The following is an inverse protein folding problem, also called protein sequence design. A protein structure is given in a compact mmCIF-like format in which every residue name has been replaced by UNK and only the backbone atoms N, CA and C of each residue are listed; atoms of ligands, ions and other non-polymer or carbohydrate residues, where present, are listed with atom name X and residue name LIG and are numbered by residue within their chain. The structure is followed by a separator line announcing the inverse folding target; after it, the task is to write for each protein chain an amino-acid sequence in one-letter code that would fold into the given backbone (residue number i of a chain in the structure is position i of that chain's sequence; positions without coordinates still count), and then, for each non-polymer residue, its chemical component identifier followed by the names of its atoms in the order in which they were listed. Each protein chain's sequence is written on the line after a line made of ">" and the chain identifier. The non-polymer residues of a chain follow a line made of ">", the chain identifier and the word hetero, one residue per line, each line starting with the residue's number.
data_IF_276760313161
#
_entry.id   IF_276760313161
#
_cell.length_a   1.000
_cell.length_b   1.000
_cell.length_c   1.000
_cell.angle_alpha   90.00
_cell.angle_beta   90.00
_cell.angle_gamma   90.00
#
_symmetry.space_group_name_H-M   'P 1'
#
loop_
_entity.id
_entity.type
_entity.pdbx_description
1 polymer ?
#
# COMPACT_ATOMS: atom_id res chain seq x y z
N UNK A 1 3.83 -35.90 3.50
CA UNK A 1 2.58 -35.10 4.13
C UNK A 1 1.37 -34.68 3.77
N UNK A 2 0.50 -35.33 3.98
CA UNK A 2 -0.84 -34.47 2.94
C UNK A 2 -1.20 -33.77 4.14
N UNK A 3 -1.94 -32.73 3.38
CA UNK A 3 -2.47 -31.46 3.24
C UNK A 3 -4.22 -31.46 2.99
N UNK A 4 -4.89 -31.05 3.59
CA UNK A 4 -6.37 -30.90 3.22
C UNK A 4 -6.49 -30.21 2.16
N UNK A 5 -5.62 -28.90 1.86
CA UNK A 5 -5.87 -28.31 1.47
C UNK A 5 -4.39 -26.90 1.29
N UNK A 6 -3.97 -26.78 -0.27
CA UNK A 6 -2.65 -25.71 -0.13
C UNK A 6 -3.52 -23.83 -0.52
N UNK A 7 -3.12 -23.14 0.63
CA UNK A 7 -3.43 -22.13 0.57
C UNK A 7 -2.15 -20.68 -0.18
N UNK A 8 -2.35 -20.07 -0.98
CA UNK A 8 -1.40 -18.99 -0.78
C UNK A 8 -2.00 -17.70 -0.56
N UNK A 9 -1.26 -16.57 -0.67
CA UNK A 9 -2.07 -14.85 -0.69
C UNK A 9 -2.31 -14.85 -2.21
N UNK A 10 -1.64 -15.13 -2.71
CA UNK A 10 -1.54 -14.38 -4.39
C UNK A 10 -1.34 -15.71 -5.43
N UNK A 11 -1.52 -15.08 -6.69
CA UNK A 11 -1.57 -15.89 -8.00
C UNK A 11 0.48 -15.98 -8.18
N UNK A 12 1.22 -15.43 -7.87
CA UNK A 12 2.72 -15.13 -7.19
C UNK A 12 3.44 -16.42 -6.74
N UNK A 13 2.98 -16.15 -5.74
CA UNK A 13 2.89 -17.24 -4.57
C UNK A 13 2.99 -18.93 -5.25
N UNK A 14 1.42 -18.93 -6.12
CA UNK A 14 1.14 -19.98 -6.74
C UNK A 14 2.12 -20.41 -7.67
N UNK A 15 2.44 -19.67 -8.80
CA UNK A 15 3.56 -19.82 -9.78
C UNK A 15 4.54 -20.34 -8.63
N UNK A 16 5.15 -20.13 -7.66
CA UNK A 16 6.64 -20.63 -6.89
C UNK A 16 6.43 -21.80 -6.60
N UNK A 17 4.79 -22.23 -5.89
CA UNK A 17 4.12 -23.79 -5.10
C UNK A 17 4.71 -24.32 -6.67
N UNK A 18 4.22 -24.20 -7.59
CA UNK A 18 3.92 -24.60 -8.83
C UNK A 18 5.60 -25.69 -9.36
N UNK A 19 6.41 -24.56 -9.17
CA UNK A 19 7.73 -23.85 -10.03
C UNK A 19 8.16 -25.25 -8.98
N UNK A 20 8.63 -25.29 -7.37
CA UNK A 20 9.41 -25.62 -6.74
C UNK A 20 8.69 -27.29 -6.26
N UNK A 21 7.22 -26.96 -6.63
CA UNK A 21 6.80 -28.49 -5.46
C UNK A 21 5.83 -28.79 -6.36
N UNK A 22 5.63 -28.62 -7.84
CA UNK A 22 4.38 -29.24 -8.64
C UNK A 22 3.47 -29.50 -8.25
N UNK A 23 2.62 -28.56 -7.36
CA UNK A 23 1.65 -28.75 -6.51
C UNK A 23 0.85 -26.84 -7.33
N UNK A 24 -0.53 -27.05 -7.29
CA UNK A 24 -1.26 -25.43 -7.30
C UNK A 24 -2.15 -25.36 -6.19
N UNK A 25 -1.91 -24.13 -5.83
CA UNK A 25 -2.61 -24.04 -4.87
C UNK A 25 -4.42 -24.31 -5.38
N UNK A 26 -5.13 -24.71 -3.93
CA UNK A 26 -6.44 -24.80 -3.73
C UNK A 26 -7.21 -23.84 -3.58
N UNK A 27 -6.86 -22.32 -2.80
CA UNK A 27 -7.24 -21.47 -2.72
C UNK A 27 -6.23 -20.10 -2.31
N UNK A 28 -7.23 -19.27 -2.65
CA UNK A 28 -6.12 -17.81 -2.50
C UNK A 28 -7.03 -17.17 -1.50
N UNK A 29 -6.10 -16.84 -0.39
CA UNK A 29 -6.23 -16.14 0.58
C UNK A 29 -5.55 -14.28 0.41
N UNK A 30 -5.08 -13.63 0.30
CA UNK A 30 -5.37 -11.83 0.60
C UNK A 30 -4.95 -12.02 1.98
N UNK A 31 -3.51 -11.05 2.10
CA UNK A 31 -3.58 -9.98 3.44
C UNK A 31 -4.80 -9.40 3.43
N UNK A 32 -5.11 -9.47 4.51
CA UNK A 32 -6.59 -8.80 4.81
C UNK A 32 -6.46 -7.44 5.82
N UNK A 33 -7.10 -6.06 6.04
CA UNK A 33 -7.00 -5.22 6.88
C UNK A 33 -8.08 -4.70 6.96
N UNK A 34 -8.23 -4.41 8.45
CA UNK A 34 -9.31 -3.94 9.27
C UNK A 34 -9.33 -2.50 9.00
N UNK A 35 -10.37 -1.81 8.36
CA UNK A 35 -10.13 -0.13 8.28
C UNK A 35 -11.55 0.08 8.77
N UNK A 36 -11.62 0.70 9.87
CA UNK A 36 -12.97 1.19 10.19
C UNK A 36 -13.09 2.64 9.94
N UNK A 37 -13.44 2.53 8.16
CA UNK A 37 -14.47 4.35 7.40
C UNK A 37 -15.57 4.51 8.39
N UNK A 38 -15.76 4.04 9.35
CA UNK A 38 -17.42 4.45 9.77
C UNK A 38 -16.56 5.54 10.95
N UNK A 39 -15.40 5.08 11.42
CA UNK A 39 -14.79 6.47 12.41
C UNK A 39 -15.35 7.97 11.48
N UNK A 40 -15.82 8.81 12.79
CA UNK A 40 -15.95 10.26 12.51
C UNK A 40 -14.33 10.90 12.46
N UNK A 41 -14.53 11.05 10.83
CA UNK A 41 -13.06 11.66 10.66
C UNK A 41 -12.57 12.82 11.65
N UNK A 42 -11.52 13.31 11.58
CA UNK A 42 -11.00 13.50 12.84
C UNK A 42 -10.28 15.39 12.04
N UNK A 43 -9.88 15.75 12.39
CA UNK A 43 -8.87 17.31 12.08
C UNK A 43 -8.36 17.20 10.58
N UNK A 44 -8.08 17.95 10.01
CA UNK A 44 -7.09 17.41 8.74
C UNK A 44 -5.43 17.67 9.69
N UNK A 45 -4.76 16.55 9.87
CA UNK A 45 -3.48 16.80 10.10
C UNK A 45 -2.35 17.41 9.63
N UNK A 46 -2.65 17.62 8.24
CA UNK A 46 -1.40 18.47 7.36
C UNK A 46 -1.92 19.87 7.22
N UNK A 47 -0.39 20.30 7.27
CA UNK A 47 -0.59 21.88 7.26
C UNK A 47 0.07 22.45 6.02
N UNK A 48 0.10 23.60 5.63
CA UNK A 48 0.85 24.38 4.15
C UNK A 48 -0.63 24.13 2.93
N UNK A 49 0.13 24.82 2.13
CA UNK A 49 -0.31 24.60 0.65
C UNK A 49 0.39 23.67 -0.48
N UNK A 50 0.81 22.91 0.40
CA UNK A 50 1.80 21.87 -1.00
C UNK A 50 0.88 20.63 -1.05
N UNK A 51 1.11 19.91 -1.66
CA UNK A 51 0.37 18.55 -2.10
C UNK A 51 1.00 18.02 -0.67
N UNK A 52 -0.16 16.98 -0.17
CA UNK A 52 1.04 15.67 0.78
C UNK A 52 0.75 14.56 0.45
N UNK A 53 1.88 14.42 0.53
CA UNK A 53 2.77 12.98 0.27
C UNK A 53 2.64 12.09 1.54
N UNK A 54 1.89 10.96 1.75
CA UNK A 54 2.43 9.91 2.95
C UNK A 54 2.89 8.74 2.84
N UNK A 55 3.90 8.46 3.73
CA UNK A 55 4.83 7.71 3.91
C UNK A 55 4.28 6.85 5.27
N UNK A 56 4.11 5.48 4.99
CA UNK A 56 3.60 4.79 6.29
C UNK A 56 4.60 3.71 6.32
N UNK A 57 5.25 3.46 7.11
CA UNK A 57 5.66 2.17 7.73
C UNK A 57 6.66 2.01 9.17
N UNK A 58 7.08 1.53 9.40
CA UNK A 58 7.92 1.18 10.74
C UNK A 58 9.34 1.36 10.40
N UNK A 59 9.82 1.24 11.86
CA UNK A 59 11.50 1.28 11.66
C UNK A 59 12.08 -0.07 11.73
N UNK A 60 11.70 -0.06 10.00
CA UNK A 60 12.37 -1.78 9.46
C UNK A 60 13.34 -1.09 8.56
N UNK A 61 14.20 -1.88 8.60
CA UNK A 61 15.92 -1.44 7.39
C UNK A 61 14.79 -1.15 6.01
N UNK A 62 14.09 -2.19 4.95
CA UNK A 62 13.42 -1.61 3.75
C UNK A 62 13.37 -0.04 3.77
N UNK A 63 11.85 -0.13 4.56
CA UNK A 63 11.31 1.07 4.98
C UNK A 63 12.17 2.21 5.00
N UNK A 64 13.41 2.13 5.64
CA UNK A 64 14.33 3.49 5.87
C UNK A 64 15.19 3.61 4.79
N UNK A 65 15.82 2.40 3.84
CA UNK A 65 16.36 2.50 3.47
C UNK A 65 15.15 3.39 1.34
N UNK A 66 14.15 2.50 1.98
CA UNK A 66 13.54 2.98 0.25
C UNK A 66 12.93 4.72 0.58
N UNK A 67 12.48 4.57 2.34
CA UNK A 67 12.53 6.20 2.17
C UNK A 67 13.81 7.30 1.81
N UNK A 68 14.93 6.96 2.18
CA UNK A 68 16.23 7.84 1.93
C UNK A 68 16.36 7.55 0.46
N UNK A 69 16.29 6.50 0.09
CA UNK A 69 16.31 6.55 -1.53
C UNK A 69 15.35 7.27 -2.19
N UNK A 70 14.31 7.65 -1.79
CA UNK A 70 13.09 8.24 -2.26
C UNK A 70 13.63 9.54 -2.34
N UNK A 71 13.90 10.24 -0.66
CA UNK A 71 14.37 11.71 -0.31
C UNK A 71 15.65 12.57 -1.84
N UNK A 72 16.56 11.21 -1.70
CA UNK A 72 17.70 11.25 -2.19
C UNK A 72 17.63 11.52 -3.50
N UNK A 73 16.88 10.68 -4.08
CA UNK A 73 16.81 11.00 -5.60
C UNK A 73 15.75 10.97 -6.84
N UNK A 74 14.32 11.20 -5.80
CA UNK A 74 12.92 11.53 -6.43
C UNK A 74 12.44 13.39 -5.83
N UNK A 75 12.49 13.40 -4.42
CA UNK A 75 11.83 14.31 -3.58
C UNK A 75 12.56 15.63 -4.10
N UNK A 76 13.60 16.05 -4.41
CA UNK A 76 14.36 17.49 -4.50
C UNK A 76 13.54 17.55 -5.80
N UNK A 77 13.46 17.08 -6.89
CA UNK A 77 12.54 17.50 -7.80
C UNK A 77 11.62 17.99 -7.76
N UNK A 78 10.61 17.58 -7.12
CA UNK A 78 9.28 17.53 -6.75
C UNK A 78 8.88 18.35 -5.64
N UNK A 79 9.43 18.71 -4.48
CA UNK A 79 9.65 19.40 -3.33
C UNK A 79 8.89 20.86 -3.11
N UNK A 80 9.16 21.45 -4.58
CA UNK A 80 8.44 22.73 -4.36
C UNK A 80 6.42 22.73 -4.65
N UNK A 81 6.28 21.74 -5.24
CA UNK A 81 4.80 21.23 -4.88
C UNK A 81 4.38 20.44 -4.19
N UNK A 82 5.61 19.49 -2.99
CA UNK A 82 4.81 18.81 -2.63
C UNK A 82 5.70 18.40 -1.12
N UNK A 83 4.90 18.10 0.04
CA UNK A 83 5.80 17.73 1.46
C UNK A 83 5.27 16.03 1.48
N UNK A 84 6.40 15.79 2.25
CA UNK A 84 6.45 14.29 2.57
C UNK A 84 6.08 14.04 4.45
N UNK A 85 4.95 13.09 4.67
CA UNK A 85 4.71 13.19 5.76
C UNK A 85 5.24 11.43 6.39
N UNK A 86 6.31 11.37 7.45
CA UNK A 86 6.80 9.86 7.60
C UNK A 86 6.10 9.32 8.79
N UNK A 87 4.96 8.77 8.59
CA UNK A 87 4.45 8.12 9.99
C UNK A 87 4.52 6.72 10.13
N UNK A 88 4.72 6.44 11.25
CA UNK A 88 4.73 4.89 12.06
C UNK A 88 6.00 4.63 13.35
N UNK A 89 5.64 3.45 14.07
CA UNK A 89 6.04 3.26 15.38
C UNK A 89 8.03 3.27 14.96
N UNK A 90 8.53 4.13 15.63
CA UNK A 90 10.20 4.06 15.72
C UNK A 90 10.51 4.47 14.29
N UNK A 91 9.78 4.95 13.82
CA UNK A 91 10.82 6.32 12.55
C UNK A 91 11.50 7.75 13.07
N UNK A 92 10.53 8.08 14.71
CA UNK A 92 11.16 9.13 14.43
C UNK A 92 12.19 9.26 15.01
N UNK A 93 13.62 8.07 15.05
CA UNK A 93 14.43 7.74 15.44
C UNK A 93 14.72 8.58 13.93
N UNK A 94 14.30 7.93 13.02
CA UNK A 94 15.61 8.99 11.63
C UNK A 94 14.90 10.49 11.21
N UNK A 95 14.24 11.02 12.58
CA UNK A 95 14.09 12.14 12.05
C UNK A 95 15.31 13.10 11.79
N UNK A 96 16.26 12.99 12.46
CA UNK A 96 17.61 13.93 12.60
C UNK A 96 18.49 13.80 11.06
N UNK A 97 18.12 12.68 10.81
CA UNK A 97 18.60 12.15 9.48
C UNK A 97 17.98 13.12 8.01
N UNK A 98 16.95 13.81 7.98
CA UNK A 98 16.36 14.43 6.95
C UNK A 98 16.54 16.18 7.27
N UNK A 99 17.47 16.81 7.08
CA UNK A 99 17.58 17.95 6.73
C UNK A 99 16.72 18.79 6.11
N UNK A 100 15.56 18.71 6.06
CA UNK A 100 14.28 19.16 4.95
C UNK A 100 13.30 20.25 5.51
N UNK A 101 12.79 21.08 5.60
CA UNK A 101 11.66 21.89 6.50
C UNK A 101 10.49 21.27 5.21
N UNK A 102 10.17 20.57 4.22
CA UNK A 102 9.23 19.83 3.36
C UNK A 102 9.31 18.29 3.76
N UNK A 103 9.91 17.53 4.87
CA UNK A 103 10.12 16.19 5.07
C UNK A 103 9.63 16.04 6.77
N UNK A 104 8.01 15.82 6.91
CA UNK A 104 7.73 15.76 8.76
C UNK A 104 8.21 14.42 9.13
N UNK A 105 8.48 13.94 9.61
CA UNK A 105 8.63 12.81 10.71
C UNK A 105 8.12 12.97 11.67
N UNK A 106 6.59 12.09 11.58
CA UNK A 106 6.26 12.64 13.21
C UNK A 106 6.19 11.18 13.98
N UNK A 107 6.56 10.09 13.29
CA UNK A 107 6.50 8.68 14.26
C UNK A 107 5.22 8.08 14.47
N UNK A 108 5.32 7.52 15.61
CA UNK A 108 3.89 6.93 15.94
C UNK A 108 2.58 8.05 16.34
N UNK A 109 1.77 7.65 15.96
CA UNK A 109 0.12 8.17 15.87
C UNK A 109 -0.62 7.21 16.61
N UNK A 110 -1.68 7.80 17.22
CA UNK A 110 -2.40 6.62 17.68
C UNK A 110 -4.04 6.27 16.08
N UNK A 111 -3.79 6.69 15.28
CA UNK A 111 -4.78 6.62 14.54
C UNK A 111 -4.21 6.98 13.21
N UNK A 112 -4.19 6.36 12.31
CA UNK A 112 -4.00 6.36 10.99
C UNK A 112 -4.92 6.87 9.99
N UNK A 113 -5.74 6.78 10.32
CA UNK A 113 -7.18 7.46 9.29
C UNK A 113 -7.33 8.67 9.30
N UNK A 114 -7.06 9.82 10.01
CA UNK A 114 -7.01 11.34 9.52
C UNK A 114 -5.78 11.39 8.25
N UNK A 115 -4.79 10.79 8.49
CA UNK A 115 -3.28 11.01 7.99
C UNK A 115 -3.26 10.46 6.27
N UNK A 116 -4.44 8.93 6.36
CA UNK A 116 -4.95 8.38 5.01
C UNK A 116 -5.95 9.19 4.07
N UNK A 117 -6.93 10.00 5.09
CA UNK A 117 -8.23 10.56 4.79
C UNK A 117 -8.00 11.67 3.93
N UNK A 118 -6.99 12.09 4.31
CA UNK A 118 -6.48 13.89 4.41
C UNK A 118 -5.25 13.98 3.15
N UNK A 119 -4.51 12.69 3.39
CA UNK A 119 -3.27 12.53 1.99
C UNK A 119 -3.69 12.72 0.81
N UNK A 120 -3.21 13.59 -0.25
CA UNK A 120 -3.50 13.74 -1.58
C UNK A 120 -2.78 12.65 -2.23
N UNK A 121 -1.79 11.37 -1.86
CA UNK A 121 -0.89 10.22 -2.14
C UNK A 121 -0.42 9.47 -1.39
N UNK A 122 -0.50 7.89 -1.48
CA UNK A 122 0.81 7.53 -0.80
C UNK A 122 1.78 7.18 -1.51
N UNK A 123 2.85 7.18 -0.84
CA UNK A 123 4.42 6.07 -1.85
C UNK A 123 4.76 5.08 -0.93
N UNK A 124 5.12 4.63 -1.55
CA UNK A 124 5.79 3.09 -0.91
C UNK A 124 6.65 2.74 -1.59
N UNK A 125 8.22 2.97 -1.94
CA UNK A 125 9.59 3.18 -2.68
C UNK A 125 10.11 1.67 -1.75
N UNK A 126 9.71 0.48 -1.79
CA UNK A 126 10.29 -0.60 -1.40
C UNK A 126 11.30 -0.86 -2.26
N UNK A 127 12.54 -1.58 -2.13
CA UNK A 127 13.35 -2.02 -3.08
C UNK A 127 13.80 -3.81 -2.75
N UNK A 128 13.16 -3.97 -1.44
CA UNK A 128 13.44 -5.36 -1.00
C UNK A 128 11.87 -5.75 0.32
N UNK A 129 12.17 -7.13 0.50
CA UNK A 129 10.95 -7.47 1.91
C UNK A 129 10.41 -8.71 1.42
N UNK A 130 9.11 -9.13 1.83
CA UNK A 130 8.63 -10.19 1.39
C UNK A 130 7.17 -10.29 1.34
N UNK A 131 5.78 -10.83 0.69
CA UNK A 131 4.78 -10.89 0.81
C UNK A 131 4.14 -9.89 0.36
N UNK A 132 2.78 -9.99 0.62
CA UNK A 132 2.13 -8.61 0.52
C UNK A 132 2.03 -7.87 1.47
N UNK A 133 2.22 -5.94 0.94
CA UNK A 133 2.24 -4.87 2.38
C UNK A 133 1.22 -4.40 2.86
N UNK A 134 0.92 -4.59 4.09
CA UNK A 134 -0.35 -3.80 4.55
C UNK A 134 -0.51 -2.75 4.60
N UNK A 135 0.67 -1.76 4.02
CA UNK A 135 0.42 -0.08 3.83
C UNK A 135 -0.59 -0.38 1.96
N UNK A 136 -0.27 -1.28 1.44
CA UNK A 136 -0.57 -1.05 0.12
C UNK A 136 -2.60 -1.54 0.21
N UNK A 137 -2.92 -2.19 1.18
CA UNK A 137 -4.24 -2.55 1.05
C UNK A 137 -4.78 -1.42 2.12
N UNK A 138 -4.12 -0.70 2.74
CA UNK A 138 -4.97 0.66 3.59
C UNK A 138 -4.76 1.38 2.50
N UNK A 139 -3.87 1.71 1.34
CA UNK A 139 -3.89 2.50 0.56
C UNK A 139 -5.04 2.54 -0.35
N UNK A 140 -5.50 1.49 -0.63
CA UNK A 140 -6.37 0.51 -1.44
C UNK A 140 -7.26 1.39 -0.93
N UNK A 141 -7.87 0.51 0.49
CA UNK A 141 -9.04 0.87 1.07
C UNK A 141 -9.69 2.21 1.40
N UNK A 142 -8.70 3.30 1.24
CA UNK A 142 -9.23 4.61 1.34
C UNK A 142 -9.28 5.42 -0.22
N UNK A 143 -8.94 4.40 -0.94
CA UNK A 143 -8.98 4.56 -2.54
C UNK A 143 -7.83 5.79 -3.05
N UNK A 144 -7.15 5.84 -2.20
CA UNK A 144 -5.54 6.81 -2.61
C UNK A 144 -5.29 6.49 -4.05
N UNK A 145 -4.49 7.90 -4.27
CA UNK A 145 -3.44 7.80 -5.58
C UNK A 145 -2.23 6.74 -4.94
N UNK A 146 -1.40 6.07 -5.35
CA UNK A 146 -0.41 5.17 -4.63
C UNK A 146 0.76 5.04 -5.97
N UNK A 147 1.67 5.61 -5.55
CA UNK A 147 3.56 5.68 -6.26
C UNK A 147 3.76 4.76 -5.33
N UNK A 148 4.29 3.07 -6.08
CA UNK A 148 4.89 2.71 -5.44
C UNK A 148 6.07 1.33 -6.03
N UNK A 149 7.11 0.96 -5.36
CA UNK A 149 7.44 -0.23 -6.24
C UNK A 149 7.42 -1.61 -6.84
N UNK A 150 7.55 -2.16 -7.58
CA UNK A 150 6.99 -3.31 -7.66
C UNK A 150 6.68 -4.77 -6.57
N UNK A 151 7.97 -4.57 -5.90
CA UNK A 151 8.00 -5.18 -4.23
C UNK A 151 7.02 -4.51 -3.27
N UNK A 152 6.09 -3.45 -3.56
CA UNK A 152 5.37 -2.84 -2.55
C UNK A 152 3.84 -3.39 -3.05
N UNK A 153 4.00 -2.93 -4.45
CA UNK A 153 2.77 -3.61 -5.43
C UNK A 153 2.64 -5.21 -5.36
N UNK A 154 3.42 -5.93 -4.82
CA UNK A 154 3.58 -7.76 -4.74
C UNK A 154 2.11 -8.38 -4.61
N UNK A 155 1.76 -9.36 -5.45
CA UNK A 155 0.33 -9.65 -5.13
C UNK A 155 -0.91 -8.60 -5.54
N UNK A 156 -0.34 -7.71 -5.37
CA UNK A 156 -1.76 -6.39 -5.79
C UNK A 156 -1.59 -5.85 -7.42
N UNK A 157 -0.65 -6.03 -7.88
CA UNK A 157 -0.57 -5.48 -9.44
C UNK A 157 -1.58 -6.21 -10.45
N UNK A 158 -1.50 -7.38 -10.25
CA UNK A 158 -2.50 -8.09 -11.03
C UNK A 158 -4.01 -7.91 -10.79
N UNK A 159 -4.18 -7.23 -9.77
CA UNK A 159 -5.97 -7.27 -9.20
C UNK A 159 -5.91 -5.83 -9.56
N UNK A 160 -5.65 -4.77 -9.57
CA UNK A 160 -5.48 -3.22 -9.70
C UNK A 160 -6.35 -3.47 -11.13
N UNK A 161 -7.67 -2.47 -11.77
CA UNK A 161 -7.45 -2.47 -13.10
C UNK A 161 -7.12 -1.83 -13.71
N UNK A 162 -6.92 -2.27 -15.30
CA UNK A 162 -6.27 -1.75 -16.07
C UNK A 162 -6.35 -0.27 -16.16
N UNK A 163 -7.40 0.64 -16.39
CA UNK A 163 -7.71 2.14 -16.62
C UNK A 163 -7.52 2.66 -15.75
N UNK A 164 -7.04 2.13 -14.26
CA UNK A 164 -6.54 2.85 -13.00
C UNK A 164 -5.05 2.54 -13.14
N UNK A 165 -4.15 1.95 -13.90
CA UNK A 165 -2.82 1.71 -13.79
C UNK A 165 -1.93 2.70 -14.37
N UNK A 166 -1.18 3.53 -13.90
CA UNK A 166 -0.22 4.92 -14.06
C UNK A 166 -1.65 5.85 -14.60
N UNK A 167 -2.45 5.62 -13.62
CA UNK A 167 -3.65 7.06 -13.31
C UNK A 167 -3.37 7.40 -12.22
N UNK A 168 -3.69 6.43 -11.27
CA UNK A 168 -4.01 6.51 -9.90
C UNK A 168 -3.11 5.13 -8.88
N UNK A 169 -3.01 4.42 -9.75
CA UNK A 169 -1.78 3.59 -8.99
C UNK A 169 -0.59 3.21 -9.74
N UNK A 170 0.38 3.78 -9.74
CA UNK A 170 1.77 3.71 -10.28
C UNK A 170 2.91 3.11 -10.19
N UNK A 171 3.32 1.96 -10.81
CA UNK A 171 4.57 1.10 -10.23
C UNK A 171 5.84 1.60 -11.05
N UNK A 172 6.50 2.16 -10.07
CA UNK A 172 7.77 3.13 -9.99
C UNK A 172 8.38 1.83 -9.85
N UNK A 173 9.65 1.95 -10.00
CA UNK A 173 10.93 1.03 -9.87
C UNK A 173 11.62 1.48 -9.97
N UNK A 174 12.19 2.94 -10.18
CA UNK A 174 13.29 4.25 -10.84
C UNK A 174 13.05 5.20 -10.58
N UNK A 175 13.95 6.12 -10.23
CA UNK A 175 13.72 7.61 -9.91
C UNK A 175 12.90 8.61 -11.36
N UNK A 176 13.46 7.60 -12.58
CA UNK A 176 13.17 8.33 -13.53
C UNK A 176 11.26 8.08 -13.61
N UNK A 177 11.01 6.50 -13.34
CA UNK A 177 9.72 6.44 -13.48
C UNK A 177 8.73 6.95 -12.51
N UNK A 178 9.57 7.27 -11.14
CA UNK A 178 8.55 7.98 -10.19
C UNK A 178 8.34 9.97 -11.11
N UNK A 179 9.69 10.27 -11.28
CA UNK A 179 9.24 11.45 -11.83
C UNK A 179 8.27 11.29 -12.77
N UNK A 180 8.25 10.68 -13.89
CA UNK A 180 7.26 10.60 -14.75
C UNK A 180 6.07 10.20 -14.16
N UNK A 181 5.94 9.45 -13.03
CA UNK A 181 4.63 9.59 -12.35
C UNK A 181 3.97 10.84 -12.29
N UNK A 182 4.81 12.03 -11.41
CA UNK A 182 4.82 13.19 -10.41
C UNK A 182 4.21 14.22 -11.70
N UNK A 183 5.09 13.81 -12.99
CA UNK A 183 4.82 14.53 -14.17
C UNK A 183 3.40 14.80 -14.74
N UNK A 184 2.61 13.07 -14.78
CA UNK A 184 1.36 13.15 -15.65
C UNK A 184 0.42 13.36 -14.21
N UNK A 185 0.55 13.16 -12.71
CA UNK A 185 0.07 13.74 -11.62
C UNK A 185 -0.42 15.13 -11.67
N UNK A 186 0.49 16.06 -12.10
CA UNK A 186 0.54 17.84 -11.60
C UNK A 186 -0.13 17.53 -12.94
N UNK A 187 -0.16 17.20 -14.32
CA UNK A 187 -1.20 17.53 -15.58
C UNK A 187 -2.61 17.40 -15.09
N UNK A 188 -2.92 17.35 -14.02
CA UNK A 188 -4.75 16.78 -13.64
C UNK A 188 -4.95 17.09 -12.50
N UNK A 189 -6.11 17.35 -12.20
CA UNK A 189 -6.41 17.34 -10.37
C UNK A 189 -6.44 16.42 -9.91
N UNK A 190 -6.06 15.77 -8.54
CA UNK A 190 -5.21 14.79 -7.94
C UNK A 190 -6.76 14.18 -7.71
N UNK A 191 -7.14 12.93 -7.72
CA UNK A 191 -8.40 11.92 -6.98
C UNK A 191 -7.74 12.04 -5.90
N UNK A 192 -8.79 12.51 -5.11
CA UNK A 192 -8.14 12.22 -3.52
C UNK A 192 -9.23 11.10 -2.79
N UNK A 193 -10.28 10.20 -3.89
CA UNK A 193 -11.33 9.24 -3.47
C UNK A 193 -11.20 8.56 -4.88
N UNK A 194 -11.00 7.63 -4.75
CA UNK A 194 -10.98 6.43 -6.07
C UNK A 194 -12.26 5.49 -5.38
N UNK A 195 -13.64 4.91 -5.84
CA UNK A 195 -14.17 4.44 -5.47
C UNK A 195 -13.85 2.51 -5.88
N UNK A 196 -13.49 2.96 -6.94
CA UNK A 196 -13.28 1.55 -7.59
C UNK A 196 -12.17 0.65 -7.35
N UNK A 197 -10.81 1.60 -6.45
CA UNK A 197 -10.07 0.89 -5.44
C UNK A 197 -10.43 0.64 -3.94
N UNK A 198 -11.89 1.46 -3.56
CA UNK A 198 -12.09 0.86 -2.39
C UNK A 198 -13.26 -0.28 -2.74
N UNK A 199 -13.72 -0.16 -3.67
CA UNK A 199 -14.72 -1.52 -4.32
C UNK A 199 -13.45 -3.18 -4.42
N UNK A 200 -12.64 -2.84 -4.75
CA UNK A 200 -11.28 -3.40 -4.85
C UNK A 200 -10.98 -4.11 -3.57
N UNK A 201 -10.49 -3.08 -2.51
CA UNK A 201 -10.35 -3.41 -1.37
C UNK A 201 -11.52 -4.11 -0.84
N UNK A 202 -13.04 -3.66 -0.68
CA UNK A 202 -14.20 -4.25 -0.36
C UNK A 202 -14.53 -5.95 -0.56
N UNK A 203 -14.20 -6.09 -1.73
CA UNK A 203 -14.08 -7.55 -2.59
C UNK A 203 -13.07 -8.29 -2.01
N UNK A 204 -11.60 -7.63 -1.90
CA UNK A 204 -10.65 -9.10 -1.63
C UNK A 204 -9.58 -8.99 -0.43
N UNK A 205 -9.47 -7.53 0.53
CA UNK A 205 -8.95 -6.95 1.63
C UNK A 205 -9.47 -6.79 2.91
N UNK A 206 -10.77 -6.82 2.73
CA UNK A 206 -11.49 -6.85 3.62
C UNK A 206 -11.81 -7.69 4.77
N UNK A 207 -12.22 -7.56 6.02
CA UNK A 207 -12.32 -8.48 7.52
C UNK A 207 -13.74 -9.06 6.70
N UNK A 208 -15.01 -8.73 5.60
CA UNK A 208 -15.40 -9.69 4.93
C UNK A 208 -15.28 -10.88 4.33
N UNK A 209 -14.21 -9.95 3.20
CA UNK A 209 -13.93 -10.87 2.51
C UNK A 209 -12.97 -12.22 3.03
N UNK A 210 -12.05 -11.75 3.97
CA UNK A 210 -11.16 -12.59 4.82
C UNK A 210 -12.73 -13.70 5.25
N UNK A 211 -13.22 -13.69 5.86
CA UNK A 211 -14.57 -13.89 6.57
C UNK A 211 -15.47 -15.19 5.47
N UNK A 212 -15.57 -14.52 4.03
CA UNK A 212 -16.36 -15.20 3.02
C UNK A 212 -15.23 -16.43 1.98
N UNK A 213 -14.15 -15.48 2.55
CA UNK A 213 -12.90 -16.96 1.78
C UNK A 213 -12.82 -18.00 2.54
N UNK A 214 -12.57 -17.53 4.08
CA UNK A 214 -12.07 -18.73 5.37
C UNK A 214 -13.94 -19.90 5.08
N UNK A 215 -14.63 -19.20 5.27
CA UNK A 215 -15.87 -19.97 5.23
C UNK A 215 -15.70 -21.10 3.96
N UNK A 216 -15.69 -20.15 2.68
CA UNK A 216 -15.56 -21.00 1.44
C UNK A 216 -14.51 -22.23 1.53
N UNK A 217 -13.40 -21.80 2.13
CA UNK A 217 -12.00 -22.80 2.45
C UNK A 217 -13.10 -24.32 3.44
N UNK A 218 -13.21 -23.86 4.81
CA UNK A 218 -13.54 -24.94 5.60
C UNK A 218 -14.65 -25.64 5.37
N UNK A 219 -15.84 -25.05 4.31
CA UNK A 219 -17.11 -25.95 3.61
C UNK A 219 -16.57 -26.72 2.65
N UNK A 220 -15.62 -26.22 1.86
CA UNK A 220 -14.98 -27.18 0.91
C UNK A 220 -14.20 -28.27 1.51
N UNK A 221 -12.74 -28.34 2.29
CA UNK A 221 -12.21 -28.58 2.80
C UNK A 221 -13.13 -29.98 3.63
N UNK A 222 -14.03 -29.17 4.54
CA UNK A 222 -14.58 -30.05 5.85
C UNK A 222 -15.63 -30.97 5.57
N UNK A 223 -16.43 -30.30 4.53
CA UNK A 223 -17.86 -30.79 4.19
C UNK A 223 -19.06 -29.96 4.88
N UNK A 224 -18.70 -29.15 6.10
CA UNK A 224 -19.51 -28.06 7.46
C UNK A 224 -19.54 -27.13 6.90
N UNK A 225 -21.30 -26.66 6.67
CA UNK A 225 -21.86 -25.65 6.00
C UNK A 225 -21.67 -24.83 7.68
N UNK A 226 -21.00 -23.58 7.39
CA UNK A 226 -20.89 -22.52 8.15
C UNK A 226 -21.91 -21.23 7.98
#
# INVERSE_FOLDING_TARGET
>A
THTDANIVLNQNENKLLKRYYNVDADFYFPVCVSINHTQQMGLNPYCGNKKHILFVGTYYLPNIQGLHWFCDTVFDNVKENYDIWVIGKGLEKVRDEFDDDDIHVIGFVDSLSEYYSYADMIIAPLTDGGGMKIKTAEAISYGKMFLGSSESLYGYWEEIPDDLKGKVVFKCDTAEEYLNAFNKIDEKPICKKNEELITLYDRLYSENAAYNIMKDIVEKTTGVKL
#
